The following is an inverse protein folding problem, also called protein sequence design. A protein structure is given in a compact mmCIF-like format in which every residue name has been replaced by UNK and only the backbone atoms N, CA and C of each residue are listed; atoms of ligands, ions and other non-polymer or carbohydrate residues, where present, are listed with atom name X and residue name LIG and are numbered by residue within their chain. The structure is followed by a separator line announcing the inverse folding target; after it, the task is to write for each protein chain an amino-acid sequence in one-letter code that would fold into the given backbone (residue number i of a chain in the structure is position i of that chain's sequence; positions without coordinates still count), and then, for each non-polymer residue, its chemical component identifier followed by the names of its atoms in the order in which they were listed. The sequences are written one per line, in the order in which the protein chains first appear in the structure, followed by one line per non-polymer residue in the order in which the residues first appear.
data_IF_404724864869
#
_entry.id   IF_404724864869
#
_cell.length_a   1.000
_cell.length_b   1.000
_cell.length_c   1.000
_cell.angle_alpha   90.00
_cell.angle_beta   90.00
_cell.angle_gamma   90.00
#
_symmetry.space_group_name_H-M   'P 1'
#
loop_
_entity.id
_entity.type
_entity.pdbx_description
1 polymer ?
#
# COMPACT_ATOMS: atom_id res chain seq x y z
N UNK A 1 -35.19 -5.70 5.38
CA UNK A 1 -34.17 -6.15 6.43
C UNK A 1 -32.73 -5.95 6.17
N UNK A 2 -31.98 -5.03 6.42
CA UNK A 2 -30.54 -4.80 6.51
C UNK A 2 -30.22 -4.96 5.50
N UNK A 3 -29.78 -3.99 4.17
CA UNK A 3 -29.11 -3.57 4.00
C UNK A 3 -28.32 -2.18 4.58
N UNK A 4 -27.12 -3.13 5.35
CA UNK A 4 -25.53 -2.26 5.98
C UNK A 4 -24.94 -1.78 4.91
N UNK A 5 -25.14 -0.52 4.71
CA UNK A 5 -23.75 0.18 4.00
C UNK A 5 -22.90 -0.46 4.61
N UNK A 6 -21.90 -1.02 3.72
CA UNK A 6 -20.75 -1.44 4.11
C UNK A 6 -19.74 0.02 4.13
N UNK A 7 -20.24 0.28 5.02
CA UNK A 7 -18.94 1.76 6.07
C UNK A 7 -17.50 1.25 5.44
N UNK A 8 -16.79 1.65 4.11
CA UNK A 8 -15.40 0.70 4.25
C UNK A 8 -14.76 1.95 5.23
N UNK A 9 -13.80 1.16 5.46
CA UNK A 9 -12.57 2.06 6.82
C UNK A 9 -12.11 3.22 6.00
N UNK A 10 -11.99 4.16 6.46
CA UNK A 10 -11.55 5.38 6.48
C UNK A 10 -10.52 5.31 6.74
N UNK A 11 -9.17 5.92 5.95
CA UNK A 11 -7.28 6.04 6.14
C UNK A 11 -7.22 6.33 7.33
N UNK A 12 -8.28 6.90 7.94
CA UNK A 12 -8.01 8.02 9.10
C UNK A 12 -8.62 6.85 10.29
N UNK A 13 -9.28 5.94 10.51
CA UNK A 13 -10.21 4.82 11.21
C UNK A 13 -8.96 4.02 11.62
N UNK A 14 -8.31 4.03 13.23
CA UNK A 14 -7.54 2.81 14.11
C UNK A 14 -7.83 1.91 13.79
N UNK A 15 -8.97 0.99 13.33
CA UNK A 15 -9.78 0.06 13.26
C UNK A 15 -10.87 -0.16 12.65
N UNK A 16 -11.54 -1.72 11.88
CA UNK A 16 -12.88 -1.39 10.93
C UNK A 16 -13.38 -1.46 12.40
N UNK A 17 -14.74 -0.94 12.37
CA UNK A 17 -15.46 -0.09 13.31
C UNK A 17 -16.27 -1.96 14.23
N UNK A 18 -16.71 -2.86 12.64
CA UNK A 18 -17.55 -3.98 13.30
C UNK A 18 -17.01 -5.08 13.16
N UNK A 19 -15.29 -5.37 12.81
CA UNK A 19 -14.79 -5.83 13.13
C UNK A 19 -13.20 -5.78 13.52
N UNK A 20 -13.24 -5.24 14.48
CA UNK A 20 -11.93 -4.92 15.16
C UNK A 20 -10.74 -5.59 15.31
N UNK A 21 -10.87 -6.73 15.09
CA UNK A 21 -9.85 -8.16 15.33
C UNK A 21 -9.33 -8.77 14.33
N UNK A 22 -9.88 -8.53 13.12
CA UNK A 22 -10.29 -8.79 11.90
C UNK A 22 -8.88 -8.18 11.21
N UNK A 23 -8.06 -9.16 10.98
CA UNK A 23 -6.69 -8.70 10.16
C UNK A 23 -6.85 -8.68 9.35
N UNK A 24 -7.51 -9.36 8.44
CA UNK A 24 -7.86 -9.23 6.83
C UNK A 24 -8.39 -7.85 6.56
N UNK A 25 -9.10 -6.89 7.59
CA UNK A 25 -9.94 -5.81 7.49
C UNK A 25 -9.34 -4.67 7.87
N UNK A 26 -8.53 -5.04 9.01
CA UNK A 26 -7.74 -3.67 9.67
C UNK A 26 -6.12 -3.83 8.85
N UNK A 27 -5.71 -4.58 8.37
CA UNK A 27 -4.30 -4.78 7.45
C UNK A 27 -4.10 -4.68 6.57
N UNK A 28 -4.46 -5.85 5.97
CA UNK A 28 -4.58 -6.36 4.63
C UNK A 28 -5.14 -5.36 3.85
N UNK A 29 -6.32 -4.55 4.26
CA UNK A 29 -6.73 -3.88 2.93
C UNK A 29 -6.28 -2.76 3.00
N UNK A 30 -5.46 -2.26 3.91
CA UNK A 30 -4.79 -1.16 4.07
C UNK A 30 -3.91 -0.93 3.11
N UNK A 31 -2.48 -2.22 3.37
CA UNK A 31 -1.73 -2.47 2.50
C UNK A 31 -1.62 -3.04 1.25
N UNK A 32 -3.24 -3.63 0.87
CA UNK A 32 -3.63 -4.73 -0.47
C UNK A 32 -4.33 -2.99 -1.07
N UNK A 33 -4.18 -2.10 -1.11
CA UNK A 33 -5.00 -0.52 -1.95
C UNK A 33 -3.46 -0.45 -3.03
N UNK A 34 -4.17 -0.02 -4.36
CA UNK A 34 -3.49 -0.27 -5.80
C UNK A 34 -1.53 0.64 -5.56
N UNK A 35 -1.30 1.67 -4.41
CA UNK A 35 -0.09 1.79 -4.03
C UNK A 35 0.75 2.01 -2.91
N UNK A 36 -0.37 1.06 -2.13
CA UNK A 36 0.58 0.66 -1.11
C UNK A 36 2.00 -0.06 -0.86
N UNK A 37 1.53 -1.31 -2.05
CA UNK A 37 2.32 -2.42 -2.63
C UNK A 37 3.53 -1.73 -3.90
N UNK A 38 3.27 -0.56 -4.22
CA UNK A 38 4.20 -0.06 -5.21
C UNK A 38 5.02 0.83 -4.21
N UNK A 39 4.26 1.50 -3.33
CA UNK A 39 5.53 2.43 -2.52
C UNK A 39 6.79 1.57 -1.55
N UNK A 40 6.01 0.51 -1.11
CA UNK A 40 6.98 -0.70 -0.36
C UNK A 40 8.39 -0.83 -1.35
N UNK A 41 8.09 -1.96 -2.28
CA UNK A 41 8.94 -1.83 -3.60
C UNK A 41 9.78 -1.11 -4.20
N UNK A 42 9.21 0.03 -4.28
CA UNK A 42 9.85 1.31 -5.03
C UNK A 42 11.04 1.96 -3.62
N UNK A 43 10.66 1.36 -2.45
CA UNK A 43 11.48 2.29 -1.33
C UNK A 43 12.56 0.53 -0.58
N UNK A 44 12.38 -0.26 -1.66
CA UNK A 44 13.47 -1.94 -1.00
C UNK A 44 14.69 -1.71 -1.86
N UNK A 45 14.87 -1.07 -2.37
CA UNK A 45 16.59 -0.88 -3.50
C UNK A 45 17.18 0.21 -2.86
N UNK A 46 16.58 0.80 -1.42
CA UNK A 46 17.34 2.40 -1.68
C UNK A 46 17.27 2.41 0.17
N UNK A 47 18.20 3.15 0.68
CA UNK A 47 18.78 3.20 2.39
C UNK A 47 17.64 4.11 2.57
N UNK A 48 17.49 5.66 2.05
CA UNK A 48 16.54 6.48 1.71
C UNK A 48 16.00 7.19 0.39
N UNK A 49 14.85 7.62 0.40
CA UNK A 49 14.59 8.28 -0.80
C UNK A 49 13.35 9.16 -1.05
N UNK A 50 13.79 10.58 -1.59
CA UNK A 50 13.21 11.56 -1.32
C UNK A 50 11.67 11.70 -1.91
N UNK A 51 10.41 12.78 -1.19
CA UNK A 51 9.28 12.22 -2.05
C UNK A 51 9.26 12.48 -3.45
N UNK A 52 9.96 13.39 -4.41
CA UNK A 52 9.85 13.26 -5.69
C UNK A 52 10.59 11.85 -6.71
N UNK A 53 11.87 11.62 -5.94
CA UNK A 53 12.20 9.99 -6.50
C UNK A 53 10.93 8.91 -6.29
N UNK A 54 10.33 8.88 -5.32
CA UNK A 54 9.86 8.08 -5.02
C UNK A 54 8.98 8.26 -6.08
N UNK A 55 7.79 9.35 -5.80
CA UNK A 55 6.91 9.75 -7.03
C UNK A 55 7.51 9.54 -8.64
N UNK A 56 8.55 9.90 -9.03
CA UNK A 56 8.91 8.93 -10.36
C UNK A 56 9.01 7.85 -10.74
N UNK A 57 9.51 6.97 -9.60
CA UNK A 57 9.23 5.64 -9.31
C UNK A 57 8.18 5.07 -9.97
N UNK A 58 6.97 5.74 -9.09
CA UNK A 58 5.64 5.37 -9.71
C UNK A 58 4.66 6.11 -10.63
N UNK A 59 5.39 5.79 -11.95
CA UNK A 59 4.72 7.57 -12.57
C UNK A 59 3.46 7.76 -12.98
N UNK A 60 2.10 6.78 -12.32
CA UNK A 60 0.97 6.90 -12.16
C UNK A 60 0.39 7.27 -11.35
N UNK A 61 1.14 7.59 -9.98
CA UNK A 61 0.36 7.93 -8.76
C UNK A 61 0.48 9.59 -8.41
N UNK A 62 -0.67 10.21 -8.24
CA UNK A 62 -0.73 11.32 -8.08
C UNK A 62 -0.24 12.08 -6.69
N UNK A 63 0.25 13.06 -6.45
CA UNK A 63 1.10 13.44 -5.91
C UNK A 63 0.15 13.20 -4.40
N UNK A 64 -1.11 13.76 -4.47
CA UNK A 64 -1.79 13.65 -3.28
C UNK A 64 -2.06 12.22 -2.51
N UNK A 65 -2.15 11.24 -3.57
CA UNK A 65 -2.26 9.83 -3.72
C UNK A 65 -1.04 9.69 -2.93
N UNK A 66 0.44 9.66 -3.26
CA UNK A 66 1.56 9.21 -2.78
C UNK A 66 1.43 10.04 -1.08
N UNK A 67 1.88 11.12 -0.88
CA UNK A 67 1.17 11.91 0.37
C UNK A 67 0.42 10.27 1.50
N UNK A 68 -0.95 10.35 0.67
CA UNK A 68 -1.94 9.72 1.82
C UNK A 68 -1.26 8.28 1.98
N UNK A 69 -0.75 7.14 1.10
CA UNK A 69 -0.29 6.38 1.09
C UNK A 69 0.83 6.42 2.31
N UNK A 70 1.91 7.22 1.91
CA UNK A 70 2.56 7.26 2.92
C UNK A 70 2.64 7.42 4.22
N UNK A 71 1.54 8.39 4.27
CA UNK A 71 0.66 8.44 5.77
C UNK A 71 -0.05 7.16 6.31
N UNK A 72 -0.12 6.77 5.53
CA UNK A 72 -0.90 5.27 6.09
C UNK A 72 0.15 4.46 6.35
N UNK A 73 0.94 4.03 5.34
CA UNK A 73 2.07 3.13 5.98
C UNK A 73 3.05 3.65 6.95
N UNK A 74 3.22 4.79 7.24
CA UNK A 74 4.02 5.18 8.33
C UNK A 74 3.11 5.23 9.54
N UNK A 75 1.99 5.17 9.53
CA UNK A 75 0.78 5.31 10.61
C UNK A 75 0.99 3.80 10.94
N UNK A 76 1.15 2.85 10.19
CA UNK A 76 1.39 1.15 10.17
C UNK A 76 2.44 0.88 10.81
N UNK A 77 3.66 1.85 10.52
CA UNK A 77 4.93 1.66 11.33
C UNK A 77 5.76 0.63 10.14
N UNK A 78 5.41 0.55 8.83
CA UNK A 78 5.61 -0.09 7.77
C UNK A 78 6.85 0.64 7.29
N UNK A 79 6.95 2.31 6.83
CA UNK A 79 7.35 3.49 6.02
C UNK A 79 7.97 4.32 7.50
N UNK A 80 9.21 4.85 7.64
CA UNK A 80 9.75 6.08 8.36
C UNK A 80 9.71 6.95 7.36
N UNK A 81 9.15 8.25 8.36
CA UNK A 81 9.82 9.14 7.29
C UNK A 81 10.80 10.19 8.35
N UNK A 82 11.98 10.36 7.73
CA UNK A 82 12.65 11.01 8.24
C UNK A 82 12.95 12.76 8.03
N UNK A 83 12.89 13.82 8.51
CA UNK A 83 13.18 15.31 7.91
C UNK A 83 14.23 15.68 8.56
N UNK A 84 15.23 16.33 7.73
CA UNK A 84 16.66 16.83 7.71
C UNK A 84 16.58 18.68 7.26
N UNK A 85 16.78 19.37 8.79
CA UNK A 85 16.89 20.53 9.37
C UNK A 85 17.97 21.43 8.77
N UNK A 86 17.95 20.68 7.12
CA UNK A 86 19.30 21.16 6.23
C UNK A 86 18.77 22.64 5.45
N UNK A 87 19.86 23.36 4.91
CA UNK A 87 19.30 24.40 3.63
C UNK A 87 19.42 23.67 2.43
N UNK A 88 18.28 23.24 1.59
CA UNK A 88 17.48 22.96 1.41
C UNK A 88 16.53 22.10 2.36
N UNK A 89 15.59 22.24 3.23
CA UNK A 89 15.13 21.57 4.11
C UNK A 89 14.64 20.16 3.15
N UNK A 90 15.03 19.07 3.76
CA UNK A 90 14.40 17.62 2.76
C UNK A 90 13.76 16.41 3.72
N UNK A 91 13.44 15.85 3.03
CA UNK A 91 12.57 14.66 3.83
C UNK A 91 12.60 13.13 2.99
N UNK A 92 12.97 12.49 3.60
CA UNK A 92 13.49 11.11 2.99
C UNK A 92 12.54 10.00 3.56
N UNK A 93 12.14 9.11 3.02
CA UNK A 93 10.97 7.49 3.65
C UNK A 93 12.29 6.55 3.43
N UNK A 94 12.16 5.30 4.47
CA UNK A 94 12.61 4.33 4.35
C UNK A 94 11.77 3.24 4.94
N UNK A 95 12.10 1.99 4.61
CA UNK A 95 11.14 0.92 5.33
C UNK A 95 12.10 0.80 6.80
N UNK A 96 10.91 0.46 7.93
CA UNK A 96 11.18 -0.14 8.82
C UNK A 96 11.26 -1.84 8.92
N UNK A 97 12.19 -2.20 9.75
CA UNK A 97 12.19 -3.82 10.19
C UNK A 97 10.99 -4.31 9.73
N UNK A 98 9.65 -3.68 9.93
CA UNK A 98 8.28 -4.52 10.11
C UNK A 98 8.06 -4.52 8.48
N UNK A 99 8.53 -3.05 7.79
CA UNK A 99 7.88 -3.06 5.95
C UNK A 99 8.72 -4.01 5.48
N UNK A 100 10.10 -4.25 5.92
CA UNK A 100 11.07 -5.06 5.20
C UNK A 100 10.78 -6.62 5.42
N UNK A 101 10.04 -7.06 6.52
CA UNK A 101 9.65 -8.67 6.83
C UNK A 101 8.12 -8.40 5.80
N UNK A 102 7.68 -7.75 5.47
CA UNK A 102 6.58 -7.99 4.46
C UNK A 102 6.71 -8.27 3.08
N UNK A 103 7.89 -7.67 2.71
CA UNK A 103 8.30 -7.64 1.06
C UNK A 103 8.07 -9.10 1.09
N UNK A 104 9.09 -10.12 1.25
CA UNK A 104 8.89 -12.05 1.22
C UNK A 104 7.72 -12.13 0.57
N UNK A 105 6.58 -11.72 1.37
CA UNK A 105 5.39 -12.29 1.52
C UNK A 105 4.05 -11.51 0.49
N UNK A 106 4.61 -10.66 -0.08
CA UNK A 106 4.07 -9.88 -1.12
C UNK A 106 4.70 -10.47 -2.33
N UNK A 107 6.54 -10.37 -2.24
CA UNK A 107 6.63 -11.20 -3.32
C UNK A 107 6.02 -12.79 -3.97
N UNK A 108 5.71 -13.50 -2.33
CA UNK A 108 4.96 -14.86 -3.38
C UNK A 108 3.51 -14.68 -3.63
N UNK A 109 3.04 -13.14 -3.40
CA UNK A 109 1.71 -13.16 -3.47
C UNK A 109 1.68 -12.78 -4.79
N UNK A 110 2.69 -11.83 -5.77
CA UNK A 110 3.08 -11.40 -7.30
C UNK A 110 3.57 -12.69 -7.63
N UNK A 111 4.22 -13.64 -7.35
CA UNK A 111 4.47 -14.75 -7.76
C UNK A 111 3.19 -15.38 -8.03
N UNK A 112 2.43 -16.00 -7.36
CA UNK A 112 0.94 -16.11 -7.67
C UNK A 112 -0.03 -15.86 -8.48
N UNK A 113 -0.19 -14.97 -8.10
CA UNK A 113 -0.62 -13.25 -8.99
C UNK A 113 -0.28 -13.21 -10.54
N UNK A 114 1.09 -13.43 -11.41
CA UNK A 114 1.78 -13.29 -12.27
C UNK A 114 1.56 -14.78 -13.21
N UNK A 115 1.41 -16.50 -12.04
CA UNK A 115 1.01 -17.35 -12.59
C UNK A 115 -0.39 -17.16 -13.17
N UNK A 116 -1.24 -16.63 -12.23
CA UNK A 116 -3.18 -16.66 -12.30
C UNK A 116 -3.82 -15.77 -13.30
N UNK A 117 -2.46 -14.44 -13.50
CA UNK A 117 -3.43 -13.32 -13.77
C UNK A 117 -4.37 -13.49 -15.88
N UNK A 118 -3.70 -13.82 -16.14
CA UNK A 118 -4.17 -14.26 -17.34
C UNK A 118 -5.48 -14.95 -17.51
N UNK A 119 -5.30 -16.57 -16.57
CA UNK A 119 -7.01 -17.06 -16.23
C UNK A 119 -7.66 -16.09 -15.75
N UNK A 120 -7.31 -15.12 -15.18
CA UNK A 120 -8.14 -14.90 -13.81
C UNK A 120 -9.12 -13.65 -15.26
N UNK A 121 -8.20 -12.98 -15.99
CA UNK A 121 -8.72 -12.07 -16.91
C UNK A 121 -9.31 -13.15 -17.88
N UNK A 122 -9.40 -13.79 -18.09
CA UNK A 122 -10.33 -14.91 -19.27
C UNK A 122 -11.56 -15.23 -18.37
N UNK A 123 -11.51 -15.80 -17.10
CA UNK A 123 -12.47 -16.14 -16.19
C UNK A 123 -13.41 -14.91 -16.51
N UNK A 124 -13.19 -13.45 -16.34
CA UNK A 124 -13.70 -11.81 -16.05
C UNK A 124 -14.41 -12.34 -17.34
N UNK A 125 -13.48 -12.25 -18.30
CA UNK A 125 -13.86 -11.68 -19.81
C UNK A 125 -15.20 -12.41 -19.79
N UNK A 126 -15.11 -13.89 -19.74
CA UNK A 126 -16.27 -14.95 -19.97
C UNK A 126 -17.37 -14.60 -19.02
N UNK A 127 -17.12 -14.21 -17.84
CA UNK A 127 -18.52 -13.72 -16.84
C UNK A 127 -19.06 -12.65 -17.27
N UNK A 128 -18.25 -11.88 -18.12
CA UNK A 128 -19.54 -10.47 -18.18
C UNK A 128 -20.01 -10.36 -19.84
N UNK A 129 -19.52 -11.89 -20.52
CA UNK A 129 -20.17 -11.54 -22.11
C UNK A 129 -21.40 -12.59 -21.87
N UNK A 130 -22.10 -13.39 -20.47
CA UNK A 130 -22.83 -14.31 -20.59
C UNK A 130 -24.21 -13.02 -19.93
#
# INVERSE_FOLDING_TARGET
MYLKEKRKMNRHEMRDALYPRCPVRNVLNRVGDKWSMLVLFSLENSPAIRFKELQRSIPDISQKMLTTTLKTLEADGLVMRKAYAEVPPRVEYELTARGKSLLPLIDNLLLWATENMENIMVAREAFFLK
#
